data_IF_392712616625
#
_entry.id   IF_392712616625
#
_cell.length_a   1.000
_cell.length_b   1.000
_cell.length_c   1.000
_cell.angle_alpha   90.00
_cell.angle_beta   90.00
_cell.angle_gamma   90.00
#
_symmetry.space_group_name_H-M   'P 1'
#
loop_
_entity.id
_entity.type
_entity.pdbx_description
1 polymer ?
#
# COMPACT_ATOMS: atom_id res chain seq x y z
N UNK A 1 -16.04 26.92 18.81
CA UNK A 1 -17.58 27.05 18.65
C UNK A 1 -18.22 25.81 17.02
N UNK A 2 -19.10 24.85 16.83
CA UNK A 2 -18.89 24.02 15.67
C UNK A 2 -18.85 25.07 14.28
N UNK A 3 -19.33 26.58 14.00
CA UNK A 3 -18.93 27.70 13.82
C UNK A 3 -17.50 28.24 13.07
N UNK A 4 -17.21 27.99 13.85
CA UNK A 4 -15.41 28.16 13.65
C UNK A 4 -14.65 27.41 13.32
N UNK A 5 -15.35 25.84 13.93
CA UNK A 5 -14.59 24.91 13.56
C UNK A 5 -14.77 23.90 12.35
N UNK A 6 -16.02 24.10 11.52
CA UNK A 6 -16.04 24.48 9.80
C UNK A 6 -15.79 25.26 9.50
N UNK A 7 -15.55 26.74 10.01
CA UNK A 7 -14.44 27.54 8.94
C UNK A 7 -13.05 27.41 9.07
N UNK A 8 -12.39 26.58 9.94
CA UNK A 8 -11.64 26.19 10.19
C UNK A 8 -10.83 25.60 8.92
N UNK A 9 -11.97 24.30 8.82
CA UNK A 9 -11.98 23.31 7.97
C UNK A 9 -11.73 23.72 6.53
N UNK A 10 -12.54 24.69 5.81
CA UNK A 10 -12.98 25.45 5.01
C UNK A 10 -11.49 26.20 4.58
N UNK A 11 -11.11 26.86 5.59
CA UNK A 11 -9.90 27.69 5.49
C UNK A 11 -8.64 26.97 5.15
N UNK A 12 -8.47 25.36 5.90
CA UNK A 12 -7.70 24.76 5.68
C UNK A 12 -8.01 24.45 4.12
N UNK A 13 -9.07 23.79 3.48
CA UNK A 13 -9.08 23.52 2.02
C UNK A 13 -8.51 24.38 0.97
N UNK A 14 -9.07 25.58 1.45
CA UNK A 14 -8.71 27.14 0.58
C UNK A 14 -7.09 27.01 0.53
N UNK A 15 -6.86 27.20 1.45
CA UNK A 15 -4.97 27.16 1.93
C UNK A 15 -4.79 26.18 0.88
N UNK A 16 -4.67 24.99 1.14
CA UNK A 16 -4.09 23.84 0.58
C UNK A 16 -4.50 23.70 -0.89
N UNK A 17 -5.16 24.59 -1.53
CA UNK A 17 -5.58 24.37 -2.78
C UNK A 17 -6.54 23.00 -3.07
N UNK A 18 -7.11 22.84 -2.15
CA UNK A 18 -7.94 21.35 -2.14
C UNK A 18 -9.76 21.92 -2.90
N UNK A 19 -9.89 23.30 -2.65
CA UNK A 19 -11.31 23.78 -3.37
C UNK A 19 -10.52 25.04 -3.40
N UNK A 20 -11.76 25.74 -4.82
CA UNK A 20 -11.63 27.16 -4.99
C UNK A 20 -12.80 27.91 -4.22
N UNK A 21 -12.15 29.66 -4.48
CA UNK A 21 -13.25 30.46 -3.55
C UNK A 21 -15.01 30.44 -3.86
N UNK A 22 -14.72 29.96 -5.60
CA UNK A 22 -16.19 29.35 -5.38
C UNK A 22 -16.79 28.52 -5.11
N UNK A 23 -16.07 27.61 -4.53
CA UNK A 23 -16.93 26.65 -3.81
C UNK A 23 -17.68 26.51 -2.45
N UNK A 24 -16.95 27.49 -1.77
CA UNK A 24 -17.01 27.84 -0.45
C UNK A 24 -18.64 27.87 0.23
N UNK A 25 -19.58 28.10 -0.72
CA UNK A 25 -20.62 28.39 -0.56
C UNK A 25 -21.64 26.72 -0.42
N UNK A 26 -21.12 26.20 -1.24
CA UNK A 26 -21.62 24.20 -1.62
C UNK A 26 -20.71 23.29 -0.71
N UNK A 27 -19.62 23.77 -0.83
CA UNK A 27 -18.87 23.22 0.69
C UNK A 27 -19.76 23.28 2.03
N UNK A 28 -19.52 24.58 2.64
CA UNK A 28 -20.21 25.19 3.47
C UNK A 28 -21.74 24.75 4.14
N UNK A 29 -22.59 24.08 2.76
CA UNK A 29 -23.98 23.90 3.21
C UNK A 29 -24.13 22.48 3.29
N UNK A 30 -23.09 21.53 2.50
CA UNK A 30 -22.71 20.35 2.49
C UNK A 30 -22.19 19.92 4.42
N UNK A 31 -21.02 20.97 4.76
CA UNK A 31 -20.80 20.44 6.27
C UNK A 31 -21.81 20.65 7.26
N UNK A 32 -22.67 21.79 6.46
CA UNK A 32 -24.04 22.02 7.87
C UNK A 32 -25.03 21.03 7.81
N UNK A 33 -24.94 20.51 6.23
CA UNK A 33 -26.23 18.97 6.12
C UNK A 33 -25.27 17.83 7.15
N UNK A 34 -24.25 17.84 6.66
CA UNK A 34 -23.60 16.64 8.05
C UNK A 34 -23.72 16.44 9.05
N UNK A 35 -23.61 18.32 9.92
CA UNK A 35 -23.21 18.46 10.97
C UNK A 35 -25.49 18.50 11.60
N UNK A 36 -26.04 18.47 10.58
CA UNK A 36 -27.69 18.88 11.11
C UNK A 36 -28.01 20.20 11.25
N UNK A 37 -26.94 21.31 10.90
CA UNK A 37 -26.99 22.44 10.99
C UNK A 37 -28.11 23.43 10.62
N UNK A 38 -29.27 23.86 10.71
CA UNK A 38 -30.41 24.28 10.01
C UNK A 38 -29.86 25.99 9.44
N UNK A 39 -28.97 26.88 10.88
CA UNK A 39 -28.17 28.33 10.74
C UNK A 39 -26.89 28.20 10.28
N UNK A 40 -26.24 29.33 9.92
CA UNK A 40 -24.90 29.57 9.63
C UNK A 40 -24.84 30.99 10.54
N UNK A 41 -23.83 30.65 11.23
CA UNK A 41 -23.30 31.65 12.53
C UNK A 41 -21.70 32.56 11.54
N UNK A 42 -21.73 33.42 10.99
CA UNK A 42 -20.47 33.94 10.49
C UNK A 42 -19.33 34.06 11.17
N UNK A 43 -18.23 34.01 10.85
CA UNK A 43 -16.99 33.75 11.85
C UNK A 43 -16.11 34.18 11.00
N UNK A 44 -15.13 34.56 11.56
CA UNK A 44 -13.49 35.09 11.28
C UNK A 44 -12.66 34.07 11.54
N UNK A 45 -12.60 33.09 11.68
CA UNK A 45 -11.37 32.27 12.11
C UNK A 45 -11.18 31.79 10.75
N UNK A 46 -9.77 31.85 10.72
CA UNK A 46 -8.95 31.09 9.70
C UNK A 46 -7.85 30.01 10.24
N UNK A 47 -7.48 28.89 9.55
CA UNK A 47 -6.79 28.13 9.68
C UNK A 47 -5.43 28.47 9.74
N UNK A 48 -4.07 28.32 11.17
CA UNK A 48 -3.26 28.89 11.25
C UNK A 48 -2.29 27.66 10.34
N UNK A 49 -0.95 27.53 11.01
CA UNK A 49 -0.15 26.12 10.63
C UNK A 49 -1.05 24.93 11.56
N UNK A 50 -1.83 24.62 11.87
CA UNK A 50 -2.38 23.65 12.05
C UNK A 50 -2.57 21.80 11.72
N UNK A 51 -1.84 20.87 11.90
CA UNK A 51 -2.28 19.85 10.97
C UNK A 51 -3.78 19.64 11.24
N UNK A 52 -4.08 18.52 10.10
CA UNK A 52 -5.78 18.26 9.51
C UNK A 52 -5.82 17.86 10.78
N UNK A 53 -5.84 16.90 11.60
CA UNK A 53 -6.07 16.21 12.99
C UNK A 53 -6.39 16.89 13.46
N UNK A 54 -5.56 18.24 13.74
CA UNK A 54 -5.89 19.25 15.25
C UNK A 54 -7.08 19.98 14.69
N UNK A 55 -7.55 20.10 13.13
CA UNK A 55 -8.59 20.59 12.98
C UNK A 55 -9.80 19.74 12.79
N UNK A 56 -10.00 18.40 12.16
CA UNK A 56 -10.87 17.19 12.79
C UNK A 56 -11.48 16.81 13.93
N UNK A 57 -10.21 16.66 14.84
CA UNK A 57 -10.59 16.54 16.42
C UNK A 57 -11.89 17.18 17.05
N UNK A 58 -12.07 18.46 16.90
CA UNK A 58 -13.20 19.35 17.36
C UNK A 58 -14.35 18.76 16.58
N UNK A 59 -14.17 19.24 15.08
CA UNK A 59 -15.38 18.13 14.78
C UNK A 59 -16.18 17.17 15.09
N UNK A 60 -15.16 16.45 15.46
CA UNK A 60 -15.42 14.03 15.47
C UNK A 60 -16.32 14.44 16.86
N UNK A 61 -15.49 15.16 17.51
CA UNK A 61 -15.82 15.51 19.49
C UNK A 61 -17.56 15.69 19.24
N UNK A 62 -17.79 17.16 18.57
CA UNK A 62 -18.99 17.92 18.21
C UNK A 62 -19.90 16.53 17.88
N UNK A 63 -19.35 15.70 16.78
CA UNK A 63 -20.40 14.92 16.21
C UNK A 63 -21.06 13.48 17.12
N UNK A 64 -19.63 13.47 17.90
CA UNK A 64 -20.02 12.25 18.87
C UNK A 64 -20.63 13.19 20.07
N UNK A 65 -20.79 13.93 20.82
CA UNK A 65 -21.70 14.75 21.77
C UNK A 65 -22.88 15.00 21.49
N UNK A 66 -23.33 15.40 20.18
CA UNK A 66 -24.87 15.80 19.04
C UNK A 66 -25.33 14.44 18.76
N UNK A 67 -24.70 12.98 19.33
CA UNK A 67 -25.24 12.00 18.43
C UNK A 67 -25.31 11.82 17.62
N UNK A 68 -24.47 12.39 16.34
CA UNK A 68 -24.05 12.06 14.95
C UNK A 68 -23.54 10.85 14.50
N UNK A 69 -23.15 10.11 15.27
CA UNK A 69 -21.99 9.13 15.24
C UNK A 69 -21.63 8.62 16.59
N UNK A 70 -21.54 6.94 16.49
CA UNK A 70 -21.25 6.60 17.56
C UNK A 70 -19.92 6.88 18.07
N UNK A 71 -19.05 7.20 19.58
CA UNK A 71 -18.19 7.89 19.73
C UNK A 71 -16.89 6.01 20.22
N UNK A 72 -16.82 5.73 18.65
CA UNK A 72 -15.59 4.53 18.41
C UNK A 72 -14.77 5.08 17.66
N UNK A 73 -13.55 4.21 17.44
CA UNK A 73 -12.37 4.71 16.68
C UNK A 73 -12.86 4.55 14.99
N UNK A 74 -14.03 2.93 14.76
CA UNK A 74 -14.02 2.72 13.45
C UNK A 74 -15.11 4.10 12.75
N UNK A 75 -16.07 4.77 13.58
CA UNK A 75 -17.21 5.65 13.14
C UNK A 75 -16.26 6.97 12.82
N UNK A 76 -15.43 7.40 13.74
CA UNK A 76 -14.72 8.65 13.93
C UNK A 76 -14.24 8.14 12.38
N UNK A 77 -13.28 7.35 12.06
CA UNK A 77 -12.73 6.88 10.69
C UNK A 77 -13.60 7.08 9.68
N UNK A 78 -14.92 6.77 9.65
CA UNK A 78 -15.78 7.23 8.52
C UNK A 78 -16.04 8.21 8.40
N UNK A 79 -16.15 8.97 9.57
CA UNK A 79 -16.87 10.53 9.61
C UNK A 79 -15.86 11.64 9.31
N UNK A 80 -14.44 11.43 9.60
CA UNK A 80 -13.50 12.31 9.25
C UNK A 80 -13.22 12.06 7.49
N UNK A 81 -13.10 10.44 7.15
CA UNK A 81 -13.23 10.84 5.76
C UNK A 81 -14.32 11.09 5.42
N UNK A 82 -15.55 10.97 5.38
CA UNK A 82 -17.15 11.98 5.04
C UNK A 82 -16.37 13.42 4.96
N UNK A 83 -15.95 14.13 5.92
CA UNK A 83 -15.74 15.53 6.10
C UNK A 83 -14.79 15.46 5.19
N UNK A 84 -13.57 15.21 4.93
CA UNK A 84 -12.48 15.17 4.01
C UNK A 84 -13.31 15.43 2.51
N UNK A 85 -13.88 13.74 2.01
CA UNK A 85 -14.34 13.72 0.75
C UNK A 85 -15.38 15.05 0.47
N UNK A 86 -16.06 15.66 1.20
CA UNK A 86 -16.83 17.12 0.84
C UNK A 86 -15.89 18.38 0.34
N UNK A 87 -14.16 17.78 0.60
CA UNK A 87 -13.61 19.05 0.11
C UNK A 87 -12.59 18.43 -1.16
N UNK A 88 -12.81 17.20 -1.46
CA UNK A 88 -11.86 16.30 -2.40
C UNK A 88 -12.31 16.64 -3.84
N UNK A 89 -11.74 16.92 -4.53
CA UNK A 89 -11.43 17.49 -5.75
C UNK A 89 -12.17 16.28 -7.10
N UNK A 90 -13.22 16.18 -7.80
CA UNK A 90 -13.63 15.30 -8.67
C UNK A 90 -12.55 14.72 -9.59
N UNK A 91 -12.32 13.12 -9.56
CA UNK A 91 -11.53 12.09 -10.28
C UNK A 91 -11.46 12.69 -11.46
N UNK A 92 -11.58 13.52 -12.00
CA UNK A 92 -11.73 13.95 -13.39
C UNK A 92 -10.03 15.27 -13.21
N UNK A 93 -10.31 16.16 -12.09
CA UNK A 93 -9.52 17.42 -11.82
C UNK A 93 -8.21 16.82 -11.53
N UNK A 94 -8.15 15.72 -10.60
CA UNK A 94 -7.03 15.19 -9.84
C UNK A 94 -6.11 14.85 -11.21
N UNK A 95 -7.08 13.77 -11.96
CA UNK A 95 -6.06 12.93 -13.23
C UNK A 95 -5.99 13.74 -14.16
N UNK A 96 -6.09 15.05 -14.38
CA UNK A 96 -5.88 16.66 -15.26
C UNK A 96 -4.51 16.72 -14.74
N UNK A 97 -4.61 17.05 -13.20
CA UNK A 97 -3.84 18.04 -13.21
C UNK A 97 -2.08 16.58 -12.59
N UNK A 98 -2.24 15.62 -12.49
CA UNK A 98 -1.62 14.50 -12.66
C UNK A 98 -0.86 14.37 -13.54
N UNK A 99 -1.27 14.20 -14.73
CA UNK A 99 -0.90 14.18 -16.08
C UNK A 99 -0.03 15.47 -16.30
N UNK A 100 -0.90 16.74 -16.40
CA UNK A 100 -0.26 17.96 -16.20
C UNK A 100 1.26 18.01 -16.00
N UNK A 101 1.66 17.74 -14.55
CA UNK A 101 2.48 17.47 -13.73
C UNK A 101 3.59 16.46 -14.54
N UNK A 102 3.43 15.25 -15.16
CA UNK A 102 3.97 14.25 -15.44
C UNK A 102 4.71 14.64 -16.86
N UNK A 103 3.66 15.91 -17.50
CA UNK A 103 4.35 16.00 -18.40
C UNK A 103 5.99 16.63 -18.12
N UNK A 104 6.19 17.45 -16.83
CA UNK A 104 7.07 17.99 -16.49
C UNK A 104 8.33 16.90 -16.02
N UNK A 105 8.25 16.00 -15.26
CA UNK A 105 8.85 15.07 -14.58
C UNK A 105 7.52 14.15 -13.91
N UNK A 106 8.11 12.76 -14.05
CA UNK A 106 7.51 11.65 -12.81
C UNK A 106 7.94 11.56 -12.10
N UNK A 107 8.71 12.59 -11.44
CA UNK A 107 9.32 12.83 -10.27
C UNK A 107 8.22 13.84 -9.49
N UNK A 108 8.24 14.84 -10.19
CA UNK A 108 6.74 16.26 -9.84
C UNK A 108 5.57 15.82 -9.61
N UNK A 109 5.02 14.95 -10.52
CA UNK A 109 3.61 14.60 -10.16
C UNK A 109 3.68 13.74 -9.58
N UNK A 110 4.27 12.91 -9.17
CA UNK A 110 3.86 12.08 -8.16
C UNK A 110 4.48 12.79 -6.45
N UNK A 111 5.14 13.44 -6.30
CA UNK A 111 5.86 14.56 -5.76
C UNK A 111 4.24 15.24 -5.06
N UNK A 112 3.81 16.10 -6.46
CA UNK A 112 2.61 16.89 -5.74
C UNK A 112 1.29 16.07 -5.55
N UNK A 113 1.42 14.82 -6.47
CA UNK A 113 0.02 13.85 -5.56
C UNK A 113 0.18 12.87 -4.38
N UNK A 114 1.17 12.57 -4.24
CA UNK A 114 1.77 12.32 -2.25
C UNK A 114 1.39 13.39 -1.48
N UNK A 115 1.81 14.83 -2.02
CA UNK A 115 1.39 15.73 -1.18
C UNK A 115 -0.05 16.15 -0.41
N UNK A 116 -0.84 15.85 -1.74
CA UNK A 116 -2.28 16.27 -2.19
C UNK A 116 -3.00 14.97 -1.15
N UNK A 117 -2.61 13.90 -1.48
CA UNK A 117 -3.08 12.89 -0.85
C UNK A 117 -2.62 12.99 0.86
N UNK A 118 -1.88 13.46 1.30
CA UNK A 118 -1.74 13.97 2.44
C UNK A 118 -2.84 15.29 3.04
N UNK A 119 -2.50 15.99 2.82
CA UNK A 119 -3.94 17.38 2.53
C UNK A 119 -4.86 16.60 2.97
N UNK A 120 -5.54 15.39 2.22
CA UNK A 120 -6.60 14.96 2.08
C UNK A 120 -6.76 14.26 3.13
N UNK A 121 -6.09 14.10 4.24
CA UNK A 121 -5.65 12.80 4.88
C UNK A 121 -6.83 11.45 4.90
N UNK A 122 -5.90 11.33 3.60
CA UNK A 122 -6.01 9.60 3.26
C UNK A 122 -4.56 8.68 3.30
N UNK A 123 -3.38 9.84 3.15
CA UNK A 123 -2.39 9.18 3.59
C UNK A 123 -2.45 10.10 5.37
N UNK A 124 -2.49 9.49 6.14
CA UNK A 124 -2.59 9.84 7.80
C UNK A 124 -1.25 9.73 8.15
N UNK A 125 -0.85 11.20 7.60
CA UNK A 125 0.43 11.59 8.05
C UNK A 125 0.65 11.85 9.70
N UNK A 126 -0.04 12.26 10.63
CA UNK A 126 -0.03 12.40 11.57
C UNK A 126 -0.51 11.05 12.53
N UNK A 127 -1.38 10.23 12.08
CA UNK A 127 -1.05 8.60 12.92
C UNK A 127 0.18 8.17 12.45
N UNK A 128 0.86 8.32 10.68
CA UNK A 128 2.62 7.77 10.52
C UNK A 128 3.48 7.95 11.49
N UNK A 129 3.16 9.22 11.91
CA UNK A 129 4.58 9.96 12.69
C UNK A 129 4.36 9.35 14.02
N UNK A 130 3.29 8.74 14.63
CA UNK A 130 2.98 8.01 15.92
C UNK A 130 3.98 6.70 15.77
N UNK A 131 4.36 6.02 14.46
CA UNK A 131 4.78 5.00 14.40
C UNK A 131 6.25 4.82 15.28
N UNK A 132 6.33 3.91 15.88
CA UNK A 132 7.63 4.09 16.06
C UNK A 132 8.86 3.41 15.65
N UNK A 133 9.75 3.72 14.94
CA UNK A 133 11.02 3.37 13.87
C UNK A 133 12.49 3.30 14.50
N UNK A 134 13.06 2.12 14.10
CA UNK A 134 14.60 2.56 14.48
C UNK A 134 15.33 1.34 12.97
N UNK A 135 16.58 1.33 13.68
CA UNK A 135 16.94 0.11 12.64
C UNK A 135 18.09 -0.62 13.52
N UNK A 136 18.19 -1.51 12.78
CA UNK A 136 19.07 -2.87 13.42
C UNK A 136 20.11 -3.54 13.08
N UNK A 137 21.00 -3.64 13.38
CA UNK A 137 22.36 -3.59 12.46
C UNK A 137 22.36 -5.28 12.38
N UNK A 138 22.75 -6.18 11.31
CA UNK A 138 22.86 -7.56 11.33
C UNK A 138 23.79 -7.93 10.27
N UNK A 139 23.95 -8.96 10.29
CA UNK A 139 25.09 -9.83 9.17
C UNK A 139 24.57 -9.72 7.62
N UNK A 140 23.56 -8.94 7.47
CA UNK A 140 22.62 -8.81 5.54
C UNK A 140 22.71 -7.37 5.85
N UNK A 141 23.07 -6.72 6.78
CA UNK A 141 23.10 -4.86 6.50
C UNK A 141 22.45 -4.42 7.93
N UNK A 142 21.91 -3.09 7.58
CA UNK A 142 21.03 -2.53 8.50
C UNK A 142 19.38 -2.69 8.09
N UNK A 143 18.53 -3.26 9.02
CA UNK A 143 17.10 -3.66 8.71
C UNK A 143 16.57 -2.76 9.02
N UNK A 144 15.39 -1.91 8.99
CA UNK A 144 14.42 -1.42 9.20
C UNK A 144 13.37 -2.10 10.09
N UNK A 145 12.98 -1.48 11.37
CA UNK A 145 12.16 -1.90 11.91
C UNK A 145 11.13 -0.85 12.35
N UNK A 146 9.38 -1.31 12.33
CA UNK A 146 8.82 -0.33 12.66
C UNK A 146 7.57 -1.11 13.56
N UNK A 147 6.79 -0.23 14.49
CA UNK A 147 5.86 -0.99 15.10
C UNK A 147 5.24 0.47 14.37
N UNK A 148 4.09 -0.17 13.57
CA UNK A 148 2.76 0.65 13.31
C UNK A 148 1.38 0.72 14.26
N UNK A 149 1.33 1.74 14.23
CA UNK A 149 0.56 2.27 15.24
C UNK A 149 -0.52 3.09 14.47
N UNK A 150 -0.19 3.42 13.36
CA UNK A 150 -1.51 3.93 12.27
C UNK A 150 -2.07 3.21 11.85
N UNK A 151 -2.14 1.88 12.16
CA UNK A 151 -3.69 0.73 11.71
C UNK A 151 -4.22 0.65 13.03
N UNK A 152 -5.42 1.22 13.38
CA UNK A 152 -5.99 1.27 14.40
C UNK A 152 -6.72 -0.28 14.95
N UNK A 153 -6.71 -0.51 16.10
CA UNK A 153 -7.34 -1.80 16.85
C UNK A 153 -8.54 -1.38 16.42
N UNK A 154 -9.18 -2.83 16.50
CA UNK A 154 -10.56 -2.84 16.14
C UNK A 154 -11.38 -2.90 17.38
N UNK A 155 -12.22 -1.69 17.73
CA UNK A 155 -13.33 -2.38 18.93
C UNK A 155 -13.49 -2.91 19.36
N UNK A 156 -13.92 -3.94 20.52
CA UNK A 156 -14.79 -5.22 20.54
C UNK A 156 -16.39 -4.97 20.47
N UNK A 157 -16.55 -3.42 20.41
CA UNK A 157 -18.12 -3.19 20.02
C UNK A 157 -18.09 -2.99 18.61
N UNK A 158 -16.96 -2.41 18.03
CA UNK A 158 -16.97 -2.69 16.55
C UNK A 158 -17.60 -4.05 15.38
N UNK A 159 -16.22 -4.86 16.15
CA UNK A 159 -16.21 -5.78 15.86
C UNK A 159 -17.69 -7.14 15.82
N UNK A 160 -18.48 -6.76 17.37
CA UNK A 160 -19.58 -7.15 17.25
C UNK A 160 -20.58 -6.99 16.32
N UNK A 161 -20.66 -5.17 16.17
CA UNK A 161 -21.47 -4.97 14.91
C UNK A 161 -20.98 -5.32 13.92
N UNK A 162 -20.09 -5.51 13.25
CA UNK A 162 -19.91 -5.68 11.79
C UNK A 162 -19.86 -7.48 12.01
N UNK A 163 -19.95 -8.14 12.57
CA UNK A 163 -20.70 -9.57 13.09
C UNK A 163 -22.26 -9.77 12.76
N UNK A 164 -23.02 -8.82 13.15
CA UNK A 164 -24.21 -8.21 12.88
C UNK A 164 -24.44 -8.20 11.65
N UNK A 165 -23.61 -7.00 10.31
CA UNK A 165 -24.06 -6.53 9.49
C UNK A 165 -23.66 -8.17 8.46
N UNK A 166 -24.57 -7.74 7.20
CA UNK A 166 -24.81 -8.63 6.38
C UNK A 166 -23.24 -8.13 4.91
N UNK A 167 -22.61 -9.36 4.90
CA UNK A 167 -21.36 -9.01 4.03
C UNK A 167 -21.80 -8.12 2.54
N UNK A 168 -21.58 -6.94 2.25
CA UNK A 168 -22.15 -6.36 1.19
C UNK A 168 -21.04 -6.66 -0.09
N UNK A 169 -21.43 -6.98 -1.05
CA UNK A 169 -20.74 -7.51 -2.73
C UNK A 169 -20.35 -6.00 -2.90
N UNK A 170 -19.88 -5.11 -2.55
CA UNK A 170 -19.84 -3.73 -3.47
C UNK A 170 -18.95 -2.64 -2.37
N UNK A 171 -17.66 -2.30 -2.92
CA UNK A 171 -16.88 -2.98 -3.57
C UNK A 171 -16.20 -4.13 -3.09
N UNK A 172 -16.02 -5.07 -4.33
CA UNK A 172 -15.75 -6.70 -4.05
C UNK A 172 -14.42 -7.06 -3.17
N UNK A 173 -13.64 -6.10 -3.63
CA UNK A 173 -12.12 -5.88 -2.61
C UNK A 173 -11.86 -4.66 -1.92
N UNK A 174 -10.75 -4.19 -1.69
CA UNK A 174 -10.29 -2.86 -1.33
C UNK A 174 -9.52 -1.89 -2.56
N UNK A 175 -9.28 -2.91 -3.48
CA UNK A 175 -8.43 -2.40 -4.46
C UNK A 175 -9.32 -2.02 -5.93
N UNK A 176 -10.49 -2.62 -5.81
CA UNK A 176 -11.38 -2.22 -6.68
C UNK A 176 -11.77 -0.73 -7.18
N UNK A 177 -12.14 -0.09 -8.21
CA UNK A 177 -11.67 1.29 -8.55
C UNK A 177 -13.08 1.78 -7.92
N UNK A 178 -14.34 0.96 -7.49
CA UNK A 178 -15.08 1.66 -7.05
C UNK A 178 -14.77 1.90 -5.34
N UNK A 179 -14.09 1.86 -5.12
CA UNK A 179 -13.65 2.35 -3.52
C UNK A 179 -13.58 3.98 -3.45
N UNK A 180 -13.23 4.50 -4.85
CA UNK A 180 -13.40 5.93 -5.05
C UNK A 180 -14.19 6.35 -4.27
N UNK A 181 -14.46 7.46 -3.84
CA UNK A 181 -15.49 8.05 -3.22
C UNK A 181 -16.28 6.98 -2.44
N UNK A 182 -16.18 5.92 -1.98
CA UNK A 182 -16.58 5.14 -0.96
C UNK A 182 -17.07 5.34 0.22
N UNK A 183 -18.69 5.27 0.68
CA UNK A 183 -18.68 5.76 2.21
C UNK A 183 -18.09 4.77 3.38
N UNK A 184 -17.87 3.74 2.88
CA UNK A 184 -17.41 2.61 4.04
C UNK A 184 -18.52 2.00 4.88
N UNK A 185 -17.89 1.55 5.64
CA UNK A 185 -19.13 0.92 6.91
C UNK A 185 -17.65 -0.23 8.13
N UNK A 186 -18.26 -0.38 8.89
CA UNK A 186 -17.57 -1.09 9.96
C UNK A 186 -16.82 -2.11 9.25
N UNK A 187 -16.98 -3.06 8.35
CA UNK A 187 -16.57 -4.24 7.65
C UNK A 187 -15.58 -3.51 6.10
N UNK A 188 -15.78 -2.02 5.86
CA UNK A 188 -15.06 -1.76 4.76
C UNK A 188 -14.84 -0.49 4.81
N UNK A 189 -13.17 -0.27 5.17
CA UNK A 189 -13.24 1.60 5.02
C UNK A 189 -13.59 2.36 4.48
N UNK A 190 -13.74 3.40 4.42
CA UNK A 190 -14.30 4.82 3.85
C UNK A 190 -13.28 4.83 3.33
N UNK A 191 -13.59 5.24 1.67
CA UNK A 191 -12.29 5.86 1.08
C UNK A 191 -13.04 7.57 0.05
N UNK A 192 -13.81 7.63 0.81
CA UNK A 192 -14.54 9.58 0.52
C UNK A 192 -13.25 9.90 -0.49
N UNK A 193 -12.23 10.31 0.39
CA UNK A 193 -11.36 11.03 0.01
C UNK A 193 -10.03 10.72 -1.03
N UNK A 194 -10.50 9.28 -1.25
CA UNK A 194 -9.20 8.63 -2.42
C UNK A 194 -9.91 8.60 -3.74
N UNK A 195 -8.07 8.96 -4.85
CA UNK A 195 -8.58 9.91 -5.85
C UNK A 195 -7.57 8.85 -6.42
N UNK A 196 -7.80 7.27 -7.32
CA UNK A 196 -6.90 6.90 -7.70
C UNK A 196 -6.69 7.41 -9.32
N UNK A 197 -5.41 7.68 -9.81
CA UNK A 197 -4.88 7.92 -11.53
C UNK A 197 -4.87 6.36 -11.75
N UNK A 198 -5.90 6.97 -13.30
CA UNK A 198 -5.24 5.73 -13.97
C UNK A 198 -3.88 6.03 -15.16
N UNK A 199 -3.30 4.93 -14.83
CA UNK A 199 -2.13 4.42 -15.62
C UNK A 199 -2.38 3.73 -16.81
N UNK A 200 -1.46 3.27 -17.74
CA UNK A 200 -1.64 2.49 -18.92
C UNK A 200 -0.54 1.54 -18.18
N UNK A 201 -0.63 -0.18 -18.22
CA UNK A 201 0.57 -0.57 -17.78
C UNK A 201 0.11 -2.37 -19.14
N UNK A 202 1.24 -2.45 -20.16
CA UNK A 202 1.48 -3.09 -21.07
C UNK A 202 -0.06 -2.95 -22.23
N UNK A 203 -0.75 -1.84 -22.16
CA UNK A 203 -2.10 -1.81 -23.21
C UNK A 203 -3.02 -1.33 -22.35
N UNK A 204 -3.31 -1.80 -20.97
CA UNK A 204 -4.47 -2.31 -19.54
C UNK A 204 -4.46 -1.03 -19.08
N UNK A 205 -5.19 -0.58 -18.92
CA UNK A 205 -6.14 0.40 -17.98
C UNK A 205 -5.86 -0.37 -16.21
N UNK A 206 -5.29 0.44 -15.21
CA UNK A 206 -4.57 0.56 -14.19
C UNK A 206 -4.70 1.72 -13.62
N UNK A 207 -4.55 1.55 -11.63
CA UNK A 207 -4.93 2.76 -11.21
C UNK A 207 -3.74 2.68 -10.40
N UNK A 208 -3.03 4.04 -10.04
CA UNK A 208 -2.41 4.26 -8.97
C UNK A 208 -2.62 5.38 -7.79
N UNK A 209 -2.65 4.84 -6.88
CA UNK A 209 -3.21 5.28 -5.55
C UNK A 209 -1.71 5.12 -4.37
N UNK A 210 -1.56 5.67 -3.35
CA UNK A 210 -0.67 5.79 -2.14
C UNK A 210 -1.61 4.73 -1.40
N UNK A 211 -0.86 4.54 -0.49
CA UNK A 211 -1.12 3.69 0.73
C UNK A 211 -1.20 4.38 2.20
N UNK A 212 -3.04 4.14 2.08
CA UNK A 212 -3.09 5.22 3.84
C UNK A 212 -2.19 4.57 4.96
N UNK A 213 -1.00 3.88 5.04
CA UNK A 213 -0.82 3.14 6.22
C UNK A 213 0.83 3.47 6.22
N UNK A 214 1.28 3.85 5.25
CA UNK A 214 2.36 4.88 4.77
C UNK A 214 3.88 4.01 5.23
N UNK A 215 3.69 2.58 5.35
CA UNK A 215 5.09 1.68 5.87
C UNK A 215 6.20 2.29 5.74
N UNK A 216 6.30 2.79 4.21
CA UNK A 216 7.59 3.62 3.56
C UNK A 216 7.39 4.55 3.21
N UNK A 217 8.32 5.65 2.45
CA UNK A 217 8.06 7.03 2.41
C UNK A 217 7.29 6.42 0.71
N UNK A 218 6.55 7.47 0.44
CA UNK A 218 6.11 7.39 -0.92
C UNK A 218 5.01 5.91 -1.03
N UNK A 219 4.82 5.08 0.07
CA UNK A 219 4.13 3.59 -0.24
C UNK A 219 3.04 3.28 -1.56
N UNK A 220 3.25 3.03 -2.58
CA UNK A 220 1.99 3.03 -3.45
C UNK A 220 1.38 1.63 -3.64
N UNK A 221 0.30 1.30 -4.63
CA UNK A 221 -0.53 0.82 -4.99
C UNK A 221 -0.61 0.98 -6.53
N UNK A 222 -0.13 0.15 -7.26
CA UNK A 222 -0.83 -0.29 -8.71
C UNK A 222 -1.64 -0.87 -9.12
N UNK A 223 -2.37 -1.47 -9.37
CA UNK A 223 -3.73 -2.19 -9.80
C UNK A 223 -3.96 -2.42 -10.73
N UNK A 224 -4.54 -3.39 -11.70
CA UNK A 224 -5.89 -3.46 -12.63
C UNK A 224 -7.15 -3.14 -12.19
N UNK A 225 -7.51 -2.09 -13.07
CA UNK A 225 -8.75 -1.80 -13.03
C UNK A 225 -10.27 -3.22 -13.15
N UNK A 226 -9.75 -4.20 -13.67
CA UNK A 226 -10.39 -5.10 -13.60
C UNK A 226 -10.04 -6.14 -11.99
N UNK A 227 -11.29 -6.82 -11.72
CA UNK A 227 -11.00 -7.48 -10.23
C UNK A 227 -10.48 -8.85 -11.20
N UNK A 228 -9.14 -8.97 -11.37
CA UNK A 228 -9.18 -10.36 -11.78
C UNK A 228 -7.71 -10.67 -10.30
N UNK A 229 -7.74 -12.36 -10.24
CA UNK A 229 -6.79 -13.02 -9.25
C UNK A 229 -5.16 -12.47 -10.01
N UNK A 230 -4.47 -12.22 -8.77
CA UNK A 230 -3.11 -12.61 -8.77
C UNK A 230 -2.44 -13.40 -9.34
N UNK A 231 -1.55 -13.27 -10.75
CA UNK A 231 -0.65 -14.10 -10.97
C UNK A 231 0.95 -13.83 -11.15
N UNK A 232 1.59 -14.53 -10.68
CA UNK A 232 3.21 -14.76 -10.91
C UNK A 232 3.28 -15.46 -12.74
N UNK A 233 3.53 -15.09 -13.77
CA UNK A 233 3.69 -15.85 -15.06
C UNK A 233 4.84 -15.12 -15.79
N UNK A 234 5.21 -15.47 -16.91
CA UNK A 234 6.02 -14.27 -17.58
C UNK A 234 5.68 -12.83 -17.45
N UNK A 235 4.09 -12.55 -17.96
CA UNK A 235 3.63 -11.02 -18.17
C UNK A 235 4.17 -10.39 -16.72
N UNK A 236 3.88 -10.91 -15.49
CA UNK A 236 3.97 -10.03 -14.34
C UNK A 236 5.31 -9.07 -14.34
N UNK A 237 6.69 -10.15 -14.59
CA UNK A 237 7.45 -9.15 -14.99
C UNK A 237 7.69 -8.40 -16.20
N UNK A 238 7.31 -8.04 -16.97
CA UNK A 238 6.94 -6.83 -18.46
C UNK A 238 6.20 -6.07 -17.79
N UNK A 239 5.17 -5.97 -17.08
CA UNK A 239 4.24 -5.07 -16.38
C UNK A 239 5.44 -4.54 -15.24
N UNK A 240 6.00 -5.22 -14.38
CA UNK A 240 7.06 -4.31 -13.64
C UNK A 240 7.62 -3.93 -13.74
N UNK A 241 8.39 -4.01 -14.95
CA UNK A 241 9.40 -3.01 -15.90
C UNK A 241 8.83 -2.04 -16.66
N UNK A 242 7.45 -2.32 -17.20
CA UNK A 242 6.95 -0.99 -17.73
C UNK A 242 6.48 -0.09 -16.37
N UNK A 243 5.94 -0.38 -15.52
CA UNK A 243 5.62 0.44 -14.23
C UNK A 243 6.85 0.94 -14.11
N UNK A 244 8.07 0.46 -13.61
CA UNK A 244 9.85 1.58 -13.65
C UNK A 244 9.43 2.12 -14.11
N UNK A 245 9.36 2.06 -15.61
CA UNK A 245 9.58 2.72 -17.14
C UNK A 245 8.74 4.03 -16.58
N UNK A 246 7.85 4.09 -16.47
CA UNK A 246 6.79 4.94 -16.25
C UNK A 246 7.28 6.22 -14.98
N UNK A 247 7.52 5.44 -13.95
CA UNK A 247 7.63 6.23 -12.47
C UNK A 247 9.50 5.73 -12.29
N UNK A 248 10.29 5.53 -13.03
CA UNK A 248 11.69 5.28 -12.72
C UNK A 248 12.34 5.76 -11.60
N UNK A 249 11.93 6.31 -10.76
CA UNK A 249 12.22 6.84 -9.33
C UNK A 249 11.88 5.83 -8.05
N UNK A 250 10.62 4.90 -8.65
CA UNK A 250 10.30 4.08 -7.94
C UNK A 250 10.79 2.39 -8.08
N UNK A 251 10.83 2.07 -7.02
CA UNK A 251 10.86 0.14 -7.41
C UNK A 251 9.21 0.03 -7.01
N UNK A 252 9.04 -1.75 -7.74
CA UNK A 252 7.67 -2.02 -7.76
C UNK A 252 8.06 -3.24 -7.74
N UNK A 253 7.03 -4.73 -6.95
CA UNK A 253 7.44 -6.08 -6.77
C UNK A 253 5.71 -6.17 -6.19
N UNK A 254 5.51 -7.57 -7.04
CA UNK A 254 4.55 -8.20 -6.90
C UNK A 254 4.43 -9.02 -5.56
N UNK A 255 3.64 -9.27 -4.55
CA UNK A 255 3.29 -10.62 -3.85
C UNK A 255 3.00 -11.87 -4.53
N UNK A 256 3.89 -12.66 -3.81
CA UNK A 256 3.66 -13.79 -4.19
C UNK A 256 2.21 -14.42 -4.40
N UNK A 257 1.68 -15.31 -5.38
CA UNK A 257 0.25 -15.56 -5.97
C UNK A 257 -0.02 -16.87 -4.91
N UNK A 258 0.24 -17.40 -4.28
CA UNK A 258 0.07 -18.40 -3.21
C UNK A 258 -0.06 -18.19 -2.05
N UNK A 259 -1.14 -18.49 -1.65
CA UNK A 259 -1.77 -18.84 -0.11
C UNK A 259 -0.24 -18.88 0.96
N UNK A 260 -0.60 -18.47 2.06
CA UNK A 260 0.77 -18.12 3.23
C UNK A 260 2.10 -17.69 2.67
N UNK A 261 2.75 -17.43 1.77
CA UNK A 261 3.33 -16.32 1.18
C UNK A 261 3.51 -15.60 0.29
N UNK A 262 2.19 -15.40 0.37
CA UNK A 262 1.24 -14.40 -0.66
C UNK A 262 0.91 -12.94 0.57
N UNK A 263 0.43 -11.80 -0.30
CA UNK A 263 0.13 -10.83 0.46
C UNK A 263 -1.68 -10.94 0.60
N UNK A 264 -2.30 -10.52 1.39
CA UNK A 264 -3.47 -10.46 1.80
C UNK A 264 -4.83 -10.27 1.01
N UNK A 265 -4.82 -9.76 -0.50
CA UNK A 265 -5.32 -9.48 -1.24
C UNK A 265 -4.92 -9.99 -2.56
N UNK A 266 -5.35 -11.73 -2.78
CA UNK A 266 -4.40 -12.47 -3.54
C UNK A 266 -6.01 -11.95 -4.94
N UNK A 267 -6.63 -11.92 -4.73
CA UNK A 267 -7.69 -11.80 -5.79
C UNK A 267 -8.03 -10.58 -6.50
N UNK A 268 -7.40 -9.79 -6.45
CA UNK A 268 -7.44 -8.35 -7.13
C UNK A 268 -6.01 -8.76 -7.64
N UNK A 269 -5.13 -8.42 -9.00
CA UNK A 269 -3.91 -8.37 -9.61
C UNK A 269 -3.47 -6.46 -9.12
N UNK A 270 -2.08 -6.54 -8.14
CA UNK A 270 -1.95 -5.43 -7.89
C UNK A 270 -0.16 -5.46 -7.43
N UNK A 271 0.86 -4.42 -7.34
CA UNK A 271 1.96 -4.16 -7.39
C UNK A 271 2.03 -3.03 -6.25
N UNK A 272 2.98 -3.27 -5.36
CA UNK A 272 3.33 -2.14 -4.35
C UNK A 272 4.58 -1.50 -5.04
N UNK A 273 4.86 -0.15 -4.86
CA UNK A 273 5.94 0.06 -4.86
C UNK A 273 5.99 1.68 -4.51
N UNK A 274 6.92 2.63 -4.52
CA UNK A 274 7.37 3.74 -3.69
C UNK A 274 9.11 4.34 -3.89
N UNK A 275 8.72 5.66 -3.15
CA UNK A 275 10.44 5.70 -3.55
C UNK A 275 11.23 5.18 -1.63
N UNK A 276 11.74 4.33 -1.82
CA UNK A 276 12.56 4.04 -0.96
C UNK A 276 13.61 3.13 -1.25
N UNK A 277 14.59 3.02 -0.67
CA UNK A 277 15.85 1.69 -0.72
C UNK A 277 15.94 1.19 0.45
N UNK A 278 15.06 -0.12 0.39
CA UNK A 278 15.55 -1.21 1.15
C UNK A 278 16.71 -1.58 1.61
N UNK A 279 16.98 -2.63 2.61
CA UNK A 279 18.45 -2.83 3.08
C UNK A 279 18.76 -4.06 2.05
N UNK A 280 17.19 -5.23 1.09
CA UNK A 280 17.91 -6.36 0.23
C UNK A 280 18.70 -5.57 -0.79
N UNK A 281 18.09 -4.33 -1.32
CA UNK A 281 18.80 -3.35 -2.29
C UNK A 281 20.20 -3.11 -2.19
N UNK A 282 20.44 -2.99 -0.75
CA UNK A 282 22.10 -2.33 -0.47
C UNK A 282 22.90 -4.21 -0.64
N UNK A 283 21.98 -5.07 -0.47
CA UNK A 283 22.61 -6.37 -0.04
C UNK A 283 23.58 -6.63 -1.00
N UNK A 284 24.77 -7.33 -1.18
CA UNK A 284 25.94 -7.35 -1.58
C UNK A 284 25.32 -9.07 -2.29
N UNK A 285 26.24 -9.09 -3.67
CA UNK A 285 25.88 -10.76 -4.02
C UNK A 285 27.61 -11.47 -3.59
N UNK A 286 26.43 -12.38 -2.88
CA UNK A 286 27.37 -13.64 -2.54
C UNK A 286 28.38 -14.53 -3.67
N UNK A 287 27.58 -14.79 -4.85
CA UNK A 287 28.27 -15.69 -5.57
C UNK A 287 27.08 -14.91 -6.87
N UNK A 288 28.34 -14.95 -7.65
CA UNK A 288 28.02 -14.86 -9.28
C UNK A 288 27.70 -15.75 -10.20
N UNK A 289 27.08 -15.88 -11.32
CA UNK A 289 26.64 -16.82 -11.85
C UNK A 289 26.28 -16.79 -13.51
N UNK A 290 26.61 -17.24 -14.31
CA UNK A 290 25.99 -17.17 -15.61
C UNK A 290 24.72 -17.81 -16.23
N UNK A 291 23.42 -17.81 -16.57
CA UNK A 291 22.74 -18.04 -17.48
C UNK A 291 23.23 -17.88 -18.95
N UNK A 292 23.60 -19.07 -19.23
CA UNK A 292 23.70 -19.48 -20.71
C UNK A 292 23.30 -18.93 -21.59
N UNK A 293 21.94 -19.08 -21.63
CA UNK A 293 20.72 -18.84 -22.26
C UNK A 293 20.81 -16.98 -22.73
N UNK A 294 21.26 -16.77 -21.40
CA UNK A 294 21.14 -14.81 -21.18
C UNK A 294 22.73 -14.48 -20.79
N UNK A 295 23.79 -14.83 -21.42
CA UNK A 295 24.49 -14.58 -21.46
C UNK A 295 25.08 -12.71 -20.75
N UNK A 296 24.72 -11.42 -21.46
CA UNK A 296 24.31 -10.30 -21.18
C UNK A 296 23.42 -10.00 -19.64
N UNK A 297 22.98 -10.69 -19.19
CA UNK A 297 22.36 -10.47 -17.88
C UNK A 297 23.25 -11.06 -17.35
N UNK A 298 23.44 -10.37 -16.25
CA UNK A 298 24.26 -10.13 -15.02
C UNK A 298 23.22 -11.18 -13.58
N UNK A 299 23.92 -12.07 -13.23
CA UNK A 299 22.73 -13.25 -12.63
C UNK A 299 24.00 -13.01 -11.36
N UNK A 300 23.12 -12.92 -9.88
CA UNK A 300 24.28 -13.48 -8.79
C UNK A 300 23.19 -13.87 -7.50
N UNK A 301 23.29 -14.66 -6.75
CA UNK A 301 23.02 -15.00 -5.81
C UNK A 301 23.38 -13.76 -4.22
N UNK A 302 21.71 -12.94 -3.96
CA UNK A 302 22.04 -12.36 -3.08
C UNK A 302 22.71 -12.80 -1.40
N UNK A 303 23.71 -12.11 -0.66
CA UNK A 303 24.03 -12.42 0.95
C UNK A 303 22.18 -11.61 1.43
N UNK A 304 21.56 -12.82 1.75
CA UNK A 304 20.28 -12.51 2.19
C UNK A 304 19.71 -13.70 3.04
N UNK A 305 18.51 -13.38 4.30
CA UNK A 305 18.32 -14.53 5.08
C UNK A 305 17.52 -15.46 3.82
N UNK A 306 17.12 -14.89 2.98
CA UNK A 306 15.95 -15.74 2.13
C UNK A 306 16.66 -16.21 0.78
N UNK A 307 16.42 -17.15 -0.09
CA UNK A 307 16.80 -17.73 -1.37
C UNK A 307 16.59 -16.20 -2.40
N UNK A 308 17.67 -15.34 -3.14
CA UNK A 308 16.94 -14.31 -3.72
C UNK A 308 18.28 -14.02 -4.70
N UNK A 309 17.89 -14.55 -6.29
CA UNK A 309 18.59 -14.51 -7.31
C UNK A 309 18.20 -12.86 -7.37
N UNK A 310 19.68 -11.87 -7.94
CA UNK A 310 19.26 -10.65 -8.62
C UNK A 310 19.85 -10.72 -9.73
N UNK A 311 19.06 -10.22 -10.52
CA UNK A 311 19.22 -10.47 -12.33
C UNK A 311 19.24 -8.90 -13.13
N UNK A 312 20.29 -8.54 -13.48
CA UNK A 312 20.39 -7.03 -14.36
C UNK A 312 20.99 -6.43 -15.69
N UNK A 313 20.46 -6.02 -16.26
CA UNK A 313 20.40 -5.92 -17.62
C UNK A 313 20.24 -4.48 -18.06
N UNK A 314 20.47 -4.03 -19.08
CA UNK A 314 20.08 -2.89 -20.09
C UNK A 314 19.23 -2.98 -21.04
N UNK A 315 18.90 -4.21 -21.17
CA UNK A 315 17.52 -4.90 -21.96
C UNK A 315 16.79 -5.35 -21.26
N UNK A 316 15.58 -4.69 -21.43
CA UNK A 316 14.47 -4.88 -20.70
C UNK A 316 13.75 -6.33 -20.62
N UNK A 317 13.76 -6.51 -22.00
CA UNK A 317 12.91 -7.35 -22.54
C UNK A 317 13.99 -9.23 -22.43
N UNK A 318 15.14 -8.70 -22.65
CA UNK A 318 16.25 -10.06 -22.38
C UNK A 318 16.38 -10.43 -20.40
N UNK A 319 16.23 -9.01 -20.07
CA UNK A 319 15.97 -9.27 -18.66
C UNK A 319 14.42 -10.05 -17.93
N UNK A 320 13.87 -9.82 -18.69
CA UNK A 320 11.71 -10.43 -18.54
C UNK A 320 11.94 -11.83 -18.83
N UNK A 321 12.95 -12.15 -19.98
CA UNK A 321 13.23 -13.46 -20.23
C UNK A 321 13.80 -14.16 -19.18
N UNK A 322 14.99 -14.15 -19.23
CA UNK A 322 15.51 -14.54 -17.99
C UNK A 322 15.37 -14.31 -17.15
N UNK A 323 14.45 -13.41 -16.35
CA UNK A 323 13.50 -13.72 -14.85
C UNK A 323 12.34 -14.75 -15.45
N UNK A 324 11.62 -15.06 -16.62
CA UNK A 324 10.79 -15.76 -16.78
C UNK A 324 11.43 -16.84 -16.83
N UNK A 325 12.39 -17.29 -17.81
CA UNK A 325 13.32 -18.61 -17.34
C UNK A 325 13.11 -19.47 -16.01
N UNK A 326 14.13 -18.51 -14.85
CA UNK A 326 13.85 -18.55 -13.43
C UNK A 326 13.46 -19.07 -13.30
N UNK A 327 11.79 -18.47 -13.14
CA UNK A 327 10.08 -18.99 -12.75
C UNK A 327 10.00 -20.61 -13.20
N UNK A 328 10.34 -20.64 -14.39
CA UNK A 328 10.08 -22.29 -14.74
C UNK A 328 10.69 -22.91 -13.92
N UNK A 329 12.54 -22.74 -14.01
CA UNK A 329 13.20 -23.55 -13.03
C UNK A 329 12.45 -23.83 -11.81
N UNK A 330 12.34 -22.84 -10.94
CA UNK A 330 11.95 -22.45 -9.19
C UNK A 330 10.77 -23.72 -9.81
N UNK A 331 9.65 -23.22 -10.60
CA UNK A 331 8.50 -23.80 -10.23
C UNK A 331 8.50 -25.82 -10.18
N UNK A 332 9.56 -25.94 -11.08
CA UNK A 332 9.48 -27.45 -11.24
C UNK A 332 10.64 -27.72 -10.26
N UNK A 333 11.35 -27.39 -9.65
CA UNK A 333 12.82 -27.84 -8.96
C UNK A 333 11.82 -28.32 -7.48
N UNK A 334 12.48 -29.13 -7.28
CA UNK A 334 12.33 -30.23 -5.66
C UNK A 334 13.50 -30.40 -5.45
N UNK A 335 14.54 -30.45 -3.99
CA UNK A 335 14.92 -30.55 -3.27
C UNK A 335 15.12 -31.33 -1.75
N UNK A 336 14.37 -32.51 -1.98
CA UNK A 336 13.77 -33.15 -0.58
C UNK A 336 14.99 -32.94 0.68
N UNK A 337 15.96 -32.94 0.43
CA UNK A 337 17.59 -32.66 1.69
C UNK A 337 16.92 -31.33 2.12
N UNK A 338 16.16 -30.38 1.72
CA UNK A 338 15.98 -29.10 1.75
C UNK A 338 14.46 -29.06 1.79
N UNK A 339 13.42 -30.24 2.62
CA UNK A 339 12.26 -30.01 2.61
C UNK A 339 11.35 -29.29 1.24
N UNK A 340 12.27 -28.97 -0.03
CA UNK A 340 11.12 -28.55 -1.09
C UNK A 340 10.66 -29.27 -1.89
N UNK A 341 9.94 -29.46 -2.08
CA UNK A 341 8.81 -29.92 -2.84
C UNK A 341 8.20 -29.13 -3.91
N UNK A 342 8.67 -29.16 -5.57
CA UNK A 342 7.69 -27.95 -6.56
C UNK A 342 6.07 -28.32 -6.37
N UNK A 343 5.78 -29.22 -5.87
CA UNK A 343 3.95 -30.00 -5.72
C UNK A 343 3.75 -30.89 -4.31
N UNK A 344 2.78 -31.15 -4.03
CA UNK A 344 2.05 -31.95 -3.19
C UNK A 344 1.11 -32.69 -3.64
N UNK A 345 0.50 -33.61 -4.28
CA UNK A 345 -0.29 -33.99 -4.86
C UNK A 345 -1.26 -33.13 -5.95
N UNK A 346 -0.34 -32.71 -6.75
CA UNK A 346 -1.01 -31.76 -7.68
C UNK A 346 -0.71 -30.42 -7.49
N UNK A 347 -0.69 -29.97 -6.19
CA UNK A 347 -1.02 -28.57 -5.54
C UNK A 347 1.08 -28.16 -5.54
N UNK A 348 0.39 -26.87 -6.44
CA UNK A 348 1.83 -26.57 -6.25
C UNK A 348 2.35 -25.88 -5.24
N UNK A 349 4.07 -25.63 -4.84
CA UNK A 349 4.13 -24.90 -3.46
C UNK A 349 5.15 -24.10 -4.12
N UNK A 350 6.02 -24.01 -5.03
CA UNK A 350 6.86 -23.00 -5.37
C UNK A 350 6.20 -21.76 -6.08
N UNK A 351 6.88 -20.37 -6.16
CA UNK A 351 6.46 -19.06 -6.46
C UNK A 351 7.88 -18.05 -6.16
N UNK A 352 7.45 -16.80 -6.67
CA UNK A 352 8.55 -16.05 -6.48
C UNK A 352 7.91 -14.97 -6.14
N UNK A 353 8.25 -14.13 -5.21
CA UNK A 353 8.24 -12.65 -5.17
C UNK A 353 8.83 -11.66 -5.87
N UNK A 354 8.81 -10.78 -7.14
CA UNK A 354 9.76 -10.06 -7.91
C UNK A 354 9.44 -8.76 -7.64
N UNK A 355 10.79 -8.62 -7.79
CA UNK A 355 10.56 -6.90 -6.96
C UNK A 355 11.96 -6.23 -8.28
N UNK A 356 11.07 -5.29 -9.07
CA UNK A 356 11.95 -4.41 -10.25
C UNK A 356 12.00 -3.07 -9.87
N UNK A 357 13.66 -2.59 -10.46
CA UNK A 357 13.76 -0.98 -10.04
C UNK A 357 15.10 -0.92 -11.45
N UNK A 358 14.96 0.50 -11.30
CA UNK A 358 16.45 1.09 -12.15
C UNK A 358 17.36 1.80 -11.31
N UNK A 359 18.53 1.30 -11.45
CA UNK A 359 19.44 1.87 -11.34
C UNK A 359 20.91 2.15 -11.89
N UNK A 360 20.47 3.78 -12.37
CA UNK A 360 21.65 4.17 -13.28
C UNK A 360 20.97 3.52 -14.65
N UNK A 361 22.02 2.66 -15.86
CA UNK A 361 21.28 2.53 -16.89
C UNK A 361 20.55 0.82 -16.72
N UNK A 362 20.59 0.49 -15.68
CA UNK A 362 19.93 -0.93 -15.56
C UNK A 362 18.82 -1.02 -15.05
N UNK A 363 18.40 -1.57 -15.45
CA UNK A 363 17.18 -2.49 -14.97
C UNK A 363 17.63 -3.56 -13.89
N UNK A 364 16.97 -3.93 -12.77
CA UNK A 364 17.34 -4.70 -11.78
C UNK A 364 16.01 -5.24 -11.70
N UNK A 365 16.15 -6.82 -11.42
CA UNK A 365 14.90 -7.48 -11.00
C UNK A 365 15.71 -8.49 -9.68
N UNK A 366 14.85 -8.35 -8.47
CA UNK A 366 15.18 -9.52 -7.74
C UNK A 366 13.90 -10.38 -7.14
N UNK A 367 14.64 -11.69 -7.56
CA UNK A 367 13.75 -12.81 -7.73
C UNK A 367 13.56 -13.62 -5.99
N UNK A 368 12.67 -13.41 -5.25
CA UNK A 368 12.61 -13.95 -4.09
C UNK A 368 12.05 -15.55 -4.30
N UNK A 369 12.56 -16.66 -4.14
CA UNK A 369 12.17 -18.12 -3.86
C UNK A 369 11.22 -17.99 -3.07
N UNK A 370 9.84 -18.59 -3.00
CA UNK A 370 9.11 -18.97 -2.10
C UNK A 370 8.35 -20.44 -2.26
N UNK A 371 8.31 -21.05 -1.44
CA UNK A 371 7.84 -21.89 -1.25
C UNK A 371 6.61 -21.95 0.22
N UNK A 372 5.28 -22.60 -0.14
CA UNK A 372 4.31 -22.74 0.90
C UNK A 372 4.05 -23.63 1.51
N UNK A 373 4.85 -24.68 1.03
CA UNK A 373 4.36 -26.37 2.02
C UNK A 373 4.10 -26.03 3.16
N UNK A 374 3.34 -26.84 3.55
CA UNK A 374 2.59 -26.70 4.95
C UNK A 374 3.03 -28.39 5.86
N UNK A 375 3.26 -28.38 6.95
CA UNK A 375 3.34 -29.80 7.35
C UNK A 375 2.05 -29.89 8.56
N UNK A 376 1.73 -31.13 9.21
CA UNK A 376 0.66 -30.66 10.56
C UNK A 376 1.60 -29.94 11.93
N UNK A 377 2.62 -29.77 11.62
CA UNK A 377 3.52 -29.56 12.67
C UNK A 377 3.81 -28.23 12.34
N UNK A 378 3.73 -27.59 10.88
CA UNK A 378 4.42 -26.20 10.58
C UNK A 378 3.44 -25.65 9.45
N UNK A 379 1.65 -25.82 10.13
CA UNK A 379 0.22 -25.36 9.60
C UNK A 379 0.85 -24.09 9.41
N UNK A 380 1.67 -23.24 9.27
CA UNK A 380 2.21 -21.54 8.64
C UNK A 380 2.89 -21.98 7.73
N UNK A 381 3.44 -22.94 7.24
CA UNK A 381 4.61 -22.90 6.51
C UNK A 381 5.70 -23.56 6.83
N UNK A 382 6.63 -24.03 6.28
CA UNK A 382 8.26 -25.30 6.72
C UNK A 382 8.99 -23.74 6.82
N UNK A 383 8.62 -22.54 5.74
CA UNK A 383 9.60 -21.25 5.93
C UNK A 383 8.98 -20.52 6.83
N UNK A 384 8.18 -20.71 7.17
CA UNK A 384 7.69 -19.51 8.23
C UNK A 384 8.14 -19.16 9.71
N UNK A 385 8.72 -17.73 9.82
CA UNK A 385 9.43 -18.01 11.23
C UNK A 385 9.29 -18.84 12.43
N UNK A 386 9.83 -19.10 13.45
CA UNK A 386 9.53 -20.09 14.46
C UNK A 386 8.94 -19.76 15.39
N UNK A 387 7.98 -20.13 15.77
CA UNK A 387 6.51 -20.03 16.67
C UNK A 387 6.99 -19.22 17.61
N UNK A 388 8.11 -19.88 18.56
CA UNK A 388 8.57 -18.64 19.41
C UNK A 388 9.04 -17.04 19.33
N UNK A 389 9.32 -16.87 17.87
CA UNK A 389 8.93 -15.82 17.62
C UNK A 389 7.61 -15.12 16.86
N UNK A 390 6.49 -16.04 16.80
CA UNK A 390 5.54 -15.24 16.52
C UNK A 390 4.67 -14.28 17.16
N UNK A 391 5.22 -13.81 18.65
CA UNK A 391 5.06 -12.30 19.50
C UNK A 391 5.86 -11.11 18.89
N UNK A 392 6.60 -11.47 18.01
CA UNK A 392 7.21 -10.48 16.64
C UNK A 392 6.41 -10.20 15.75
N UNK A 393 6.31 -11.65 15.18
CA UNK A 393 5.63 -11.50 13.91
C UNK A 393 4.87 -12.76 13.39
N UNK A 394 3.37 -13.17 13.35
CA UNK A 394 2.44 -14.12 13.80
C UNK A 394 1.96 -14.22 11.94
N UNK A 395 1.44 -13.36 10.94
CA UNK A 395 1.34 -13.10 9.65
C UNK A 395 2.21 -13.79 8.90
N UNK A 396 1.87 -13.75 7.56
CA UNK A 396 2.51 -14.13 6.25
C UNK A 396 3.41 -13.35 6.14
N UNK A 397 4.89 -13.50 5.67
CA UNK A 397 5.99 -12.43 5.35
C UNK A 397 5.70 -12.41 4.21
N UNK A 398 4.94 -11.08 3.94
CA UNK A 398 5.14 -10.51 2.57
C UNK A 398 6.09 -9.96 1.93
N UNK A 399 5.93 -8.70 0.83
CA UNK A 399 6.54 -8.30 -0.05
C UNK A 399 7.30 -7.35 0.74
N UNK A 400 6.98 -6.38 1.35
CA UNK A 400 7.74 -5.69 2.47
C UNK A 400 8.65 -6.31 3.56
N UNK A 401 8.37 -6.75 4.16
CA UNK A 401 8.82 -7.91 5.51
C UNK A 401 10.36 -8.78 4.13
N UNK A 402 9.90 -9.32 2.85
CA UNK A 402 11.31 -9.97 2.41
C UNK A 402 12.18 -9.00 2.18
N UNK A 403 11.78 -7.75 2.07
CA UNK A 403 12.89 -6.25 1.20
C UNK A 403 13.95 -6.06 2.27
N UNK A 404 13.56 -6.43 3.90
CA UNK A 404 14.10 -6.01 5.23
C UNK A 404 13.66 -4.63 6.08
N UNK A 405 12.14 -4.44 5.61
CA UNK A 405 11.37 -4.10 7.03
C UNK A 405 10.56 -4.72 7.46
N UNK A 406 10.87 -4.71 8.69
CA UNK A 406 10.36 -5.65 10.13
C UNK A 406 9.41 -4.93 10.33
N UNK A 407 7.61 -4.96 10.15
CA UNK A 407 6.50 -4.61 10.70
C UNK A 407 5.66 -5.33 11.75
N UNK A 408 6.11 -4.85 12.78
CA UNK A 408 5.50 -5.21 14.32
C UNK A 408 4.62 -4.88 14.36
N UNK A 409 3.34 -5.48 14.73
CA UNK A 409 2.06 -5.00 15.07
C UNK A 409 1.76 -5.61 16.65
N UNK A 410 1.94 -4.49 18.07
CA UNK A 410 1.67 -5.09 19.33
C UNK A 410 0.93 -4.90 19.17
N UNK A 411 -0.49 -5.61 19.57
CA UNK A 411 -1.92 -5.41 20.30
C UNK A 411 -1.37 -5.11 21.63
N UNK A 412 -2.05 -4.04 22.09
CA UNK A 412 -2.10 -3.58 23.46
C UNK A 412 -2.00 -4.62 24.14
N UNK A 413 -1.76 -5.11 25.26
CA UNK A 413 -2.21 -6.06 26.36
C UNK A 413 -3.37 -5.13 26.97
N UNK A 414 -4.33 -6.09 26.36
CA UNK A 414 -5.89 -5.69 27.75
C UNK A 414 -5.57 -5.85 29.07
N UNK A 415 -6.12 -4.03 29.64
CA UNK A 415 -5.73 -3.97 31.03
C UNK A 415 -7.04 -4.28 31.52
#
# INVERSE_FOLDING_TARGET
>A
MIYDDIQRLISYALKNELIAQEDIYVIRNQLMEVFQLTNWQETQTECGNEEIDDILSPLLDYACEQKIIPDTTAFRDLFDTKLMGILTPMPREVTTEFHRNYEKSPEYATDRYYDFSQKLNYVRKGRIEKDLKWTYESDYGTLDITINRSKPEKDPRDIAAAKAMQAAAYPKCQLCPENAGFAGNINHPARQNLRPVPITVLGEKWQLQYSPYGYYNEHCIVFNEKHTAMKIDSVVFEKLFDIVDYLPHYFFGSNADLPIVGGSILSHEHFQGGRYTFAMEKAQIEKDFCIHQFSSVQAGIVKWPMSVIRLKSENRSTLSAACSYILDKWRSYSDESADILAQTNGVPHNTITPIARINGSLYECDLVLRNNRTTEERPLGLFHPNPSLHHIKKENIGLIEVMGLSLIHISEPTR
#
